data_IF_602720851143
#
_entry.id   IF_602720851143
#
_cell.length_a   1.000
_cell.length_b   1.000
_cell.length_c   1.000
_cell.angle_alpha   90.00
_cell.angle_beta   90.00
_cell.angle_gamma   90.00
#
_symmetry.space_group_name_H-M   'P 1'
#
loop_
_entity.id
_entity.type
_entity.pdbx_description
1 polymer ?
#
# COMPACT_ATOMS: atom_id res chain seq x y z
N UNK A 1 12.10 -0.60 -6.38
CA UNK A 1 11.67 -0.71 -5.09
C UNK A 1 10.67 -2.34 -4.20
N UNK A 2 10.00 -2.47 -4.84
CA UNK A 2 9.25 -3.89 -4.35
C UNK A 2 10.86 -5.02 -3.73
N UNK A 3 11.57 -5.01 -4.58
CA UNK A 3 12.52 -6.07 -4.16
C UNK A 3 13.19 -5.90 -2.80
N UNK A 4 13.00 -4.31 -2.45
CA UNK A 4 13.85 -3.88 -1.54
C UNK A 4 13.29 -4.26 -0.08
N UNK A 5 11.60 -4.19 -0.06
CA UNK A 5 10.35 -4.71 0.80
C UNK A 5 11.00 -6.00 1.05
N UNK A 6 10.94 -6.76 -0.63
CA UNK A 6 10.94 -8.37 -0.77
C UNK A 6 12.07 -8.79 0.78
N UNK A 7 13.26 -7.94 0.30
CA UNK A 7 14.51 -8.49 1.64
C UNK A 7 14.68 -7.76 3.08
N UNK A 8 13.38 -6.83 3.02
CA UNK A 8 13.10 -6.72 4.35
C UNK A 8 12.18 -7.72 4.87
N UNK A 9 11.05 -8.23 4.23
CA UNK A 9 9.98 -9.40 4.35
C UNK A 9 10.64 -10.62 4.51
N UNK A 10 11.85 -10.90 3.88
CA UNK A 10 12.66 -11.86 4.00
C UNK A 10 13.29 -12.00 5.70
N UNK A 11 13.87 -10.95 6.29
CA UNK A 11 14.35 -10.44 7.53
C UNK A 11 13.95 -10.88 8.65
N UNK A 12 12.12 -10.10 8.54
CA UNK A 12 11.14 -9.93 9.54
C UNK A 12 10.12 -10.85 9.48
N UNK A 13 10.31 -11.70 8.52
CA UNK A 13 9.58 -12.99 9.07
C UNK A 13 7.63 -12.77 7.86
N UNK A 14 7.30 -13.48 7.85
CA UNK A 14 5.59 -13.32 7.14
C UNK A 14 4.80 -12.76 8.20
N UNK A 15 4.42 -13.73 9.78
CA UNK A 15 3.88 -13.12 10.46
C UNK A 15 3.73 -11.09 10.18
N UNK A 16 4.99 -10.57 10.33
CA UNK A 16 5.10 -9.15 10.96
C UNK A 16 4.91 -7.91 9.41
N UNK A 17 5.09 -9.09 8.35
CA UNK A 17 5.09 -8.58 6.68
C UNK A 17 3.39 -8.80 6.50
N UNK A 18 2.39 -9.27 7.25
CA UNK A 18 0.94 -10.02 7.00
C UNK A 18 0.96 -8.27 7.81
N UNK A 19 1.13 -8.37 8.86
CA UNK A 19 0.25 -7.04 9.80
C UNK A 19 0.69 -5.88 8.71
N UNK A 20 1.68 -5.76 8.54
CA UNK A 20 2.33 -4.61 8.09
C UNK A 20 0.90 -4.29 6.92
N UNK A 21 0.91 -5.67 5.77
CA UNK A 21 -0.14 -6.00 4.60
C UNK A 21 -1.36 -4.91 5.25
N UNK A 22 -1.88 -5.55 6.38
CA UNK A 22 -2.98 -5.52 6.88
C UNK A 22 -3.23 -3.76 7.01
N UNK A 23 -2.19 -3.18 8.08
CA UNK A 23 -2.26 -1.73 7.75
C UNK A 23 -2.16 -0.85 6.62
N UNK A 24 -1.27 -1.02 5.93
CA UNK A 24 -1.55 -0.76 4.68
C UNK A 24 -2.82 -0.75 3.69
N UNK A 25 -3.29 -2.00 3.69
CA UNK A 25 -4.49 -2.02 2.87
C UNK A 25 -5.70 -1.17 3.39
N UNK A 26 -5.53 -0.92 5.07
CA UNK A 26 -6.84 -0.29 5.83
C UNK A 26 -6.53 1.19 5.75
N UNK A 27 -4.52 1.73 5.71
CA UNK A 27 -4.38 3.01 5.17
C UNK A 27 -5.01 3.41 3.64
N UNK A 28 -4.87 2.68 2.94
CA UNK A 28 -5.34 2.89 1.67
C UNK A 28 -7.26 2.98 1.02
N UNK A 29 -7.60 2.11 2.25
CA UNK A 29 -9.25 1.78 2.48
C UNK A 29 -9.36 3.44 2.91
N UNK A 30 -8.84 4.00 4.04
CA UNK A 30 -9.16 5.38 4.79
C UNK A 30 -8.79 6.29 4.00
N UNK A 31 -8.39 6.39 3.28
CA UNK A 31 -7.78 7.82 1.91
C UNK A 31 -8.53 7.72 0.90
N UNK A 32 -8.68 6.38 0.23
CA UNK A 32 -9.93 6.53 -1.15
C UNK A 32 -11.15 6.63 -0.51
N UNK A 33 -11.92 6.10 0.94
CA UNK A 33 -13.38 6.82 1.50
C UNK A 33 -13.26 7.97 1.75
N UNK A 34 -11.92 8.45 2.43
CA UNK A 34 -12.37 10.05 2.49
C UNK A 34 -11.26 10.95 1.28
N UNK A 35 -11.14 10.44 0.38
CA UNK A 35 -11.16 11.27 -0.90
C UNK A 35 -11.56 12.19 -1.23
N UNK A 36 -12.80 12.78 -1.12
CA UNK A 36 -13.92 13.43 -1.30
C UNK A 36 -14.15 14.09 -0.02
N UNK A 37 -13.70 13.89 1.12
CA UNK A 37 -13.99 14.91 2.36
C UNK A 37 -12.44 15.71 2.08
N UNK A 38 -11.25 15.01 2.08
CA UNK A 38 -9.74 15.84 1.85
C UNK A 38 -9.88 16.31 0.98
N UNK A 39 -10.06 16.26 -0.37
CA UNK A 39 -10.02 17.16 -1.71
C UNK A 39 -11.00 18.35 -1.36
N UNK A 40 -12.25 17.88 -1.50
CA UNK A 40 -13.88 18.68 -1.33
C UNK A 40 -13.75 19.59 -0.15
N UNK A 41 -13.49 19.55 0.42
CA UNK A 41 -13.43 20.16 1.87
C UNK A 41 -12.33 20.42 2.80
N UNK A 42 -11.45 19.75 2.95
CA UNK A 42 -10.42 20.54 3.82
C UNK A 42 -9.03 20.69 2.80
N UNK A 43 -9.02 20.15 1.36
CA UNK A 43 -8.15 20.70 0.55
C UNK A 43 -8.59 21.48 -0.30
N UNK A 44 -9.88 22.04 -0.68
CA UNK A 44 -10.50 23.36 -1.19
C UNK A 44 -10.04 24.44 -1.76
N UNK A 45 -9.56 24.24 -2.99
CA UNK A 45 -8.46 25.34 -3.09
C UNK A 45 -7.20 25.16 -2.97
N UNK A 46 -6.86 24.42 -2.85
CA UNK A 46 -5.19 23.86 -2.71
C UNK A 46 -4.75 23.34 -3.55
N UNK A 47 -3.43 23.68 -3.90
CA UNK A 47 -2.38 23.57 -5.07
C UNK A 47 -2.68 21.97 -5.52
N UNK A 48 -2.49 21.11 -6.56
CA UNK A 48 -2.05 20.09 -6.59
C UNK A 48 -0.79 19.14 -6.04
N UNK A 49 -0.12 20.18 -5.92
CA UNK A 49 1.47 19.97 -5.60
C UNK A 49 1.17 19.64 -4.31
N UNK A 50 0.63 20.51 -3.48
CA UNK A 50 0.11 20.35 -2.14
C UNK A 50 -0.69 19.32 -2.08
N UNK A 51 -2.20 19.17 -2.41
CA UNK A 51 -2.87 17.97 -2.08
C UNK A 51 -1.40 16.46 -2.20
N UNK A 52 -1.05 16.36 -3.09
CA UNK A 52 -0.11 15.08 -3.82
C UNK A 52 0.90 15.25 -2.38
N UNK A 53 1.22 16.05 -1.74
CA UNK A 53 2.14 16.21 -0.68
C UNK A 53 1.56 15.74 0.42
N UNK A 54 0.66 16.22 0.94
CA UNK A 54 -0.37 15.77 2.14
C UNK A 54 -0.79 14.22 2.38
N UNK A 55 -1.42 13.87 1.15
CA UNK A 55 -1.87 12.67 0.54
C UNK A 55 -0.24 11.33 0.99
N UNK A 56 0.27 11.69 0.30
CA UNK A 56 1.35 10.96 0.35
C UNK A 56 2.00 11.01 1.66
N UNK A 57 2.08 11.93 2.29
CA UNK A 57 2.48 11.95 3.48
C UNK A 57 1.71 11.52 4.97
N UNK A 58 0.32 11.35 4.66
CA UNK A 58 -0.61 10.82 5.26
C UNK A 58 -0.21 9.35 5.38
N UNK A 59 -0.41 8.94 3.79
CA UNK A 59 0.04 7.38 3.59
C UNK A 59 0.95 6.62 4.12
N UNK A 60 2.37 7.70 4.23
CA UNK A 60 3.59 7.42 4.41
C UNK A 60 3.91 7.23 5.85
N UNK A 61 2.81 8.16 7.10
CA UNK A 61 2.57 7.86 8.18
C UNK A 61 2.13 6.74 8.54
N UNK A 62 1.18 6.01 7.78
CA UNK A 62 0.53 5.14 8.17
C UNK A 62 1.03 4.15 8.23
N UNK A 63 1.72 3.94 6.93
CA UNK A 63 2.92 2.80 6.37
C UNK A 63 4.19 2.54 7.85
N UNK A 64 4.37 4.07 7.71
CA UNK A 64 5.70 3.66 8.79
C UNK A 64 4.87 3.27 10.14
N UNK A 65 3.49 3.32 10.48
CA UNK A 65 3.06 2.82 11.75
C UNK A 65 2.90 1.01 12.05
N UNK A 66 2.36 1.34 10.54
CA UNK A 66 2.31 -0.65 9.93
C UNK A 66 3.67 -1.04 10.52
N UNK A 67 4.44 -0.95 9.71
CA UNK A 67 6.15 -1.42 10.11
C UNK A 67 6.49 -1.25 11.52
N UNK A 68 6.37 -0.52 12.45
CA UNK A 68 6.29 -0.54 14.07
C UNK A 68 5.86 -1.90 14.29
N UNK A 69 4.75 -2.42 14.14
CA UNK A 69 3.92 -3.75 14.85
C UNK A 69 5.49 -4.53 15.48
N UNK A 70 5.54 -5.04 16.73
CA UNK A 70 6.09 -5.95 17.37
C UNK A 70 5.39 -7.30 16.84
N UNK A 71 6.42 -8.19 17.16
CA UNK A 71 6.21 -9.82 16.81
C UNK A 71 4.55 -10.10 17.53
N UNK A 72 3.30 -10.47 17.20
CA UNK A 72 1.98 -10.64 17.93
C UNK A 72 2.18 -12.20 17.63
N UNK A 73 2.81 -13.29 18.69
CA UNK A 73 2.24 -14.87 18.97
C UNK A 73 4.16 -14.99 19.68
N UNK A 74 3.80 -16.17 20.63
CA UNK A 74 4.21 -17.03 20.94
C UNK A 74 5.60 -17.31 20.31
N UNK A 75 7.48 -16.93 21.08
CA UNK A 75 8.19 -16.40 20.57
C UNK A 75 8.74 -18.39 20.28
N UNK A 76 8.13 -19.42 19.66
CA UNK A 76 8.44 -20.55 19.49
C UNK A 76 9.83 -20.23 18.40
N UNK A 77 11.08 -20.21 18.59
CA UNK A 77 12.23 -20.07 17.60
C UNK A 77 11.80 -21.43 17.07
N UNK A 78 11.53 -20.93 15.47
CA UNK A 78 11.45 -21.96 14.86
C UNK A 78 12.73 -22.70 14.32
N UNK A 79 12.30 -24.04 14.44
CA UNK A 79 13.44 -24.81 13.50
C UNK A 79 14.15 -24.34 12.37
N UNK A 80 15.47 -24.93 12.37
CA UNK A 80 15.68 -24.95 10.59
C UNK A 80 15.12 -24.11 9.43
N UNK A 81 14.22 -25.80 8.92
CA UNK A 81 12.92 -25.61 8.39
C UNK A 81 12.12 -24.49 7.85
N UNK A 82 11.43 -24.95 9.13
CA UNK A 82 10.66 -24.09 9.39
C UNK A 82 11.31 -22.33 9.26
N UNK A 83 12.14 -21.84 10.09
CA UNK A 83 12.95 -20.60 9.40
C UNK A 83 13.18 -20.33 8.37
N UNK A 84 13.29 -20.73 7.32
CA UNK A 84 13.60 -21.02 6.07
C UNK A 84 12.25 -20.47 5.68
N UNK A 85 10.68 -21.33 5.76
CA UNK A 85 9.91 -20.99 4.96
C UNK A 85 9.20 -19.56 5.58
N UNK A 86 9.33 -19.50 6.73
CA UNK A 86 9.04 -18.67 6.94
C UNK A 86 9.56 -17.18 6.83
N UNK A 87 10.86 -17.26 6.24
CA UNK A 87 11.58 -16.23 5.44
C UNK A 87 11.25 -16.09 4.51
N UNK A 88 11.03 -17.31 3.61
CA UNK A 88 10.67 -17.33 1.96
C UNK A 88 8.90 -16.35 1.65
N UNK A 89 8.23 -16.57 2.49
CA UNK A 89 7.05 -16.38 2.73
C UNK A 89 6.85 -14.71 3.17
N UNK A 90 7.83 -14.51 3.84
CA UNK A 90 8.11 -12.75 4.65
C UNK A 90 8.86 -12.13 3.12
N UNK A 91 9.35 -12.58 2.26
CA UNK A 91 10.06 -11.89 1.16
C UNK A 91 8.53 -11.60 -0.08
N UNK A 92 7.95 -12.65 -0.22
CA UNK A 92 6.85 -12.85 -0.98
C UNK A 92 5.60 -11.42 -0.56
N UNK A 93 5.18 -11.54 0.73
CA UNK A 93 4.51 -10.19 1.34
C UNK A 93 5.03 -9.48 1.32
N UNK A 94 7.01 -9.16 1.68
CA UNK A 94 7.00 -7.84 1.54
C UNK A 94 7.25 -7.66 0.25
N UNK A 95 7.48 -8.32 -0.84
CA UNK A 95 7.26 -7.92 -2.14
C UNK A 95 6.04 -7.52 -2.53
N UNK A 96 5.00 -7.81 -1.56
CA UNK A 96 3.58 -7.39 -2.48
C UNK A 96 3.30 -5.74 -1.59
N UNK A 97 3.69 -6.18 -0.06
CA UNK A 97 4.26 -4.50 0.12
C UNK A 97 4.77 -3.06 -0.23
N UNK A 98 5.68 -3.83 -0.76
CA UNK A 98 6.47 -2.75 -1.56
C UNK A 98 5.76 -2.32 -2.82
N UNK A 99 4.97 -3.25 -3.62
CA UNK A 99 4.24 -3.11 -4.56
C UNK A 99 3.17 -2.12 -4.23
N UNK A 100 2.36 -2.45 -3.02
CA UNK A 100 1.34 -1.60 -2.64
C UNK A 100 2.05 -0.21 -2.37
N UNK A 101 2.89 0.06 -1.82
CA UNK A 101 3.29 1.05 -1.11
C UNK A 101 3.50 2.06 -2.28
N UNK A 102 4.78 1.72 -3.18
CA UNK A 102 5.30 2.67 -4.29
C UNK A 102 3.73 3.12 -5.23
N UNK A 103 3.12 1.65 -5.71
CA UNK A 103 2.09 1.84 -6.33
C UNK A 103 1.05 2.88 -6.39
N UNK A 104 0.81 2.95 -5.35
CA UNK A 104 -0.49 3.87 -4.50
C UNK A 104 0.14 5.23 -4.31
N UNK A 105 1.56 5.51 -4.33
CA UNK A 105 2.24 7.28 -4.12
C UNK A 105 2.34 7.10 -5.71
N UNK A 106 2.26 6.04 -6.75
CA UNK A 106 2.25 6.64 -8.49
C UNK A 106 1.06 6.74 -8.54
N UNK A 107 -0.37 6.32 -7.84
CA UNK A 107 -1.26 6.48 -8.03
C UNK A 107 -1.90 7.96 -7.22
N UNK A 108 -1.42 8.49 -6.61
CA UNK A 108 -1.45 9.98 -6.09
C UNK A 108 -0.60 10.98 -6.86
N UNK A 109 0.42 9.95 -7.35
CA UNK A 109 0.74 10.85 -8.70
C UNK A 109 0.02 11.55 -9.17
N UNK A 110 -0.09 10.39 -10.33
CA UNK A 110 -1.40 10.21 -11.43
C UNK A 110 -2.47 11.44 -11.23
N UNK A 111 -3.38 10.72 -10.29
CA UNK A 111 -4.61 11.90 -10.07
C UNK A 111 -4.16 13.24 -9.58
N UNK A 112 -3.36 13.17 -9.32
CA UNK A 112 -2.65 15.05 -8.96
C UNK A 112 -1.99 15.49 -10.23
N UNK A 113 -1.76 14.80 -11.38
CA UNK A 113 -1.98 15.60 -12.95
C UNK A 113 -0.26 15.64 -12.91
N UNK A 114 0.46 14.59 -11.83
CA UNK A 114 2.09 14.96 -11.95
C UNK A 114 2.62 16.00 -12.01
N UNK A 115 2.16 16.52 -10.18
CA UNK A 115 2.48 17.38 -9.70
C UNK A 115 4.07 17.91 -9.47
N UNK A 116 5.55 17.11 -9.65
CA UNK A 116 6.75 16.97 -9.57
C UNK A 116 7.27 17.35 -10.86
N UNK A 117 6.63 17.72 -12.08
CA UNK A 117 6.97 18.11 -13.34
C UNK A 117 7.89 19.11 -13.20
N UNK A 118 8.82 19.46 -13.90
CA UNK A 118 9.55 18.33 -14.80
C UNK A 118 10.49 17.29 -14.58
N UNK A 119 10.89 16.82 -13.38
CA UNK A 119 11.22 15.84 -12.76
C UNK A 119 10.84 14.65 -12.80
N UNK A 120 9.21 14.53 -12.94
CA UNK A 120 8.62 13.51 -13.25
C UNK A 120 6.94 13.96 -13.64
N UNK A 121 7.10 13.56 -15.02
CA UNK A 121 6.17 13.17 -15.68
C UNK A 121 5.21 12.73 -16.41
N UNK A 122 3.95 12.86 -16.61
CA UNK A 122 2.57 11.85 -16.95
C UNK A 122 3.36 10.82 -18.43
N UNK A 123 2.94 9.34 -17.94
CA UNK A 123 3.64 8.73 -19.26
C UNK A 123 2.92 9.12 -20.48
N UNK A 124 3.55 8.64 -21.60
CA UNK A 124 3.16 9.16 -22.94
C UNK A 124 2.06 7.79 -23.00
N UNK A 125 1.41 8.22 -23.97
CA UNK A 125 0.07 7.85 -24.42
C UNK A 125 0.69 6.56 -25.29
N UNK A 126 -0.13 5.40 -24.43
CA UNK A 126 -0.04 4.14 -25.26
C UNK A 126 1.67 3.03 -25.11
N UNK A 127 2.55 4.08 -24.07
CA UNK A 127 3.33 3.40 -23.92
C UNK A 127 3.54 2.69 -22.83
N UNK A 128 4.07 1.70 -22.74
CA UNK A 128 4.47 0.59 -21.08
C UNK A 128 3.78 1.56 -19.84
N UNK A 129 4.50 2.41 -19.86
CA UNK A 129 4.28 3.05 -18.09
C UNK A 129 2.58 3.46 -18.64
N UNK A 130 2.57 3.84 -19.54
CA UNK A 130 0.42 4.10 -19.50
C UNK A 130 -0.40 3.23 -19.17
N UNK A 131 0.39 1.90 -20.12
CA UNK A 131 -0.64 0.69 -19.63
C UNK A 131 -0.33 -0.04 -18.08
N UNK A 132 0.35 0.34 -17.26
CA UNK A 132 0.79 0.04 -16.42
C UNK A 132 -0.16 0.59 -15.04
N UNK A 133 -0.28 2.11 -15.35
CA UNK A 133 -1.06 2.27 -14.29
C UNK A 133 -2.36 2.14 -14.45
N UNK A 134 -3.47 1.25 -15.20
CA UNK A 134 -4.27 0.14 -15.08
C UNK A 134 -3.65 -0.59 -14.11
N UNK A 135 -2.91 -1.28 -13.89
CA UNK A 135 -2.36 -2.67 -12.30
C UNK A 135 -1.78 -1.40 -11.11
N UNK A 136 -2.20 -0.12 -10.90
CA UNK A 136 -1.87 0.27 -9.69
C UNK A 136 -2.68 -0.36 -8.88
N UNK A 137 -2.01 -0.43 -7.36
CA UNK A 137 -2.83 -0.88 -6.13
C UNK A 137 -4.27 -0.27 -6.06
N UNK A 138 -4.35 0.85 -5.89
CA UNK A 138 -5.76 1.50 -5.71
C UNK A 138 -6.53 1.68 -6.78
N UNK A 139 -5.83 1.24 -8.21
CA UNK A 139 -7.05 0.94 -9.30
C UNK A 139 -7.82 0.02 -9.50
N UNK A 140 -6.74 -1.49 -9.15
CA UNK A 140 -7.35 -2.66 -8.33
C UNK A 140 -8.07 -2.81 -7.52
N UNK A 141 -7.44 -2.23 -6.23
CA UNK A 141 -8.44 -2.32 -5.20
C UNK A 141 -9.77 -1.53 -4.91
N UNK A 142 -9.48 -0.34 -5.96
CA UNK A 142 -10.60 0.31 -6.20
C UNK A 142 -12.10 -0.02 -6.81
N UNK A 143 -11.75 -1.45 -7.78
CA UNK A 143 -12.52 -1.66 -8.68
C UNK A 143 -12.18 -1.35 -10.18
N UNK A 144 -11.18 -0.93 -10.76
CA UNK A 144 -11.03 -0.14 -11.70
C UNK A 144 -11.18 1.15 -11.58
N UNK A 145 -11.05 1.96 -12.82
CA UNK A 145 -11.17 3.30 -13.09
C UNK A 145 -12.10 4.21 -12.61
N UNK A 146 -13.38 3.24 -12.70
CA UNK A 146 -14.67 3.65 -12.35
C UNK A 146 -15.13 3.59 -10.87
N UNK A 147 -14.17 2.60 -9.79
CA UNK A 147 -14.57 1.73 -9.05
C UNK A 147 -15.38 2.55 -7.70
N UNK A 148 -15.84 1.82 -6.93
CA UNK A 148 -16.68 2.16 -5.50
C UNK A 148 -15.48 1.89 -4.76
N UNK A 149 -14.65 1.45 -4.55
CA UNK A 149 -14.13 0.67 -3.33
C UNK A 149 -14.65 -0.59 -2.97
N UNK A 150 -15.22 -1.32 -3.48
CA UNK A 150 -15.62 -2.55 -3.17
C UNK A 150 -14.80 -4.00 -2.60
N UNK A 151 -14.25 -3.80 -3.36
CA UNK A 151 -12.93 -4.70 -3.93
C UNK A 151 -11.85 -4.76 -2.30
N UNK A 152 -11.56 -3.16 -2.30
CA UNK A 152 -10.56 -2.96 -1.08
C UNK A 152 -11.56 -3.16 0.37
N UNK A 153 -13.17 -2.70 0.28
CA UNK A 153 -13.66 -2.84 1.46
C UNK A 153 -13.58 -4.18 1.62
N UNK A 154 -13.84 -5.13 0.86
CA UNK A 154 -14.04 -6.58 1.36
C UNK A 154 -12.10 -7.12 1.61
N UNK A 155 -11.61 -6.43 1.22
CA UNK A 155 -9.87 -6.79 1.61
C UNK A 155 -9.54 -6.55 2.69
N UNK A 156 -10.34 -5.44 3.01
CA UNK A 156 -10.27 -4.64 4.60
C UNK A 156 -11.02 -5.59 5.75
N UNK A 157 -12.55 -6.36 5.10
CA UNK A 157 -13.02 -7.42 6.03
C UNK A 157 -12.43 -8.78 6.12
N UNK A 158 -11.91 -9.21 5.13
CA UNK A 158 -10.66 -10.20 4.93
C UNK A 158 -9.77 -10.49 6.30
N UNK A 159 -8.69 -9.03 5.92
CA UNK A 159 -7.75 -8.87 6.68
C UNK A 159 -8.03 -8.86 7.89
N UNK A 160 -9.29 -8.37 8.52
CA UNK A 160 -9.50 -7.95 9.48
C UNK A 160 -10.35 -9.28 10.40
N UNK A 161 -10.95 -10.50 9.67
CA UNK A 161 -11.39 -11.69 9.85
C UNK A 161 -10.40 -12.56 10.19
N UNK A 162 -8.94 -12.45 9.11
CA UNK A 162 -8.13 -12.79 8.90
C UNK A 162 -7.07 -12.79 10.93
N UNK A 163 -7.18 -11.52 10.96
CA UNK A 163 -6.02 -10.93 12.18
C UNK A 163 -6.81 -11.34 13.52
N UNK A 164 -8.38 -11.09 13.31
CA UNK A 164 -9.11 -11.99 14.71
C UNK A 164 -9.10 -13.62 14.85
N UNK A 165 -8.88 -14.25 13.63
CA UNK A 165 -8.76 -15.69 13.81
C UNK A 165 -7.27 -15.99 14.50
N UNK A 166 -6.39 -15.15 13.68
CA UNK A 166 -4.68 -15.46 14.33
C UNK A 166 -4.38 -14.88 15.43
N UNK A 167 -4.55 -14.26 15.99
CA UNK A 167 -4.72 -13.44 16.99
C UNK A 167 -5.73 -14.02 17.92
#
# INVERSE_FOLDING_TARGET
MALFFAVIGYLRGWNRELIATAGIILGLFALFQFDGLLRGVLLRGVARDQVFIVQSAIFIVIVFFAYQTRRVGRADTPGGRDKLQESILGAIVGFLNGYLIWGSIWYFMDINEYPLAPFVIAPAPGSPSDQARELLPLVILGGGVNGNGDVLAIAVIVLFLFVLIVI
#
